data_IF_023116051109
#
_entry.id   IF_023116051109
#
_cell.length_a   1.000
_cell.length_b   1.000
_cell.length_c   1.000
_cell.angle_alpha   90.00
_cell.angle_beta   90.00
_cell.angle_gamma   90.00
#
_symmetry.space_group_name_H-M   'P 1'
#
loop_
_entity.id
_entity.type
_entity.pdbx_description
1 polymer ?
#
# COMPACT_ATOMS: atom_id res chain seq x y z
N UNK A 1 19.69 -8.33 -5.43
CA UNK A 1 18.68 -7.23 -5.20
C UNK A 1 17.78 -7.55 -4.18
N UNK A 2 16.86 -8.53 -3.99
CA UNK A 2 16.10 -9.10 -3.27
C UNK A 2 16.48 -8.99 -1.65
N UNK A 3 17.71 -9.39 -1.48
CA UNK A 3 18.81 -9.30 -0.28
C UNK A 3 18.86 -8.02 0.18
N UNK A 4 19.93 -7.07 -0.87
CA UNK A 4 20.49 -5.56 -0.82
C UNK A 4 19.17 -4.79 -0.69
N UNK A 5 18.41 -4.97 -1.18
CA UNK A 5 17.44 -3.76 -1.12
C UNK A 5 16.40 -3.49 0.20
N UNK A 6 16.28 -4.89 0.78
CA UNK A 6 15.89 -4.87 2.19
C UNK A 6 17.19 -4.34 3.20
N UNK A 7 18.23 -4.65 3.05
CA UNK A 7 19.57 -4.35 4.17
C UNK A 7 19.49 -2.36 3.58
N UNK A 8 19.33 -2.03 2.78
CA UNK A 8 19.52 -0.79 2.64
C UNK A 8 18.26 0.23 3.28
N UNK A 9 17.14 -0.68 3.35
CA UNK A 9 15.81 -0.34 3.85
C UNK A 9 16.17 0.01 5.22
N UNK A 10 16.70 -0.87 5.68
CA UNK A 10 16.24 -1.31 7.32
C UNK A 10 17.10 -0.35 8.14
N UNK A 11 17.92 0.45 8.20
CA UNK A 11 17.92 1.62 8.74
C UNK A 11 16.69 2.62 8.69
N UNK A 12 16.01 3.18 8.01
CA UNK A 12 14.71 3.63 7.65
C UNK A 12 13.40 3.10 8.26
N UNK A 13 13.64 1.77 8.26
CA UNK A 13 12.22 0.94 8.50
C UNK A 13 12.67 0.94 10.09
N UNK A 14 13.61 0.84 10.68
CA UNK A 14 14.20 1.20 12.16
C UNK A 14 13.45 2.02 13.00
N UNK A 15 13.86 3.10 12.18
CA UNK A 15 13.25 4.72 12.50
C UNK A 15 11.71 4.80 12.55
N UNK A 16 11.19 4.17 11.59
CA UNK A 16 9.58 4.69 11.64
C UNK A 16 9.28 3.62 12.67
N UNK A 17 9.80 2.24 12.63
CA UNK A 17 8.72 1.24 13.61
C UNK A 17 9.54 1.47 15.22
N UNK A 18 10.53 1.29 15.67
CA UNK A 18 11.30 1.53 16.29
C UNK A 18 12.19 0.19 16.76
N UNK A 19 11.93 -0.76 15.87
CA UNK A 19 12.18 -2.18 16.06
C UNK A 19 13.20 -2.57 15.12
N UNK A 20 14.14 -3.49 15.84
CA UNK A 20 14.87 -3.71 14.48
C UNK A 20 14.65 -5.74 13.48
N UNK A 21 13.31 -5.81 14.10
CA UNK A 21 12.92 -7.35 14.23
C UNK A 21 12.76 -7.66 12.68
N UNK A 22 12.33 -6.65 12.52
CA UNK A 22 11.59 -6.32 10.89
C UNK A 22 12.22 -6.17 9.56
N UNK A 23 11.87 -7.04 8.78
CA UNK A 23 12.25 -5.98 7.51
C UNK A 23 11.85 -5.94 6.22
N UNK A 24 11.60 -4.56 5.51
CA UNK A 24 11.06 -4.54 4.19
C UNK A 24 11.34 -4.97 3.06
N UNK A 25 10.89 -5.79 2.60
CA UNK A 25 10.89 -6.87 1.59
C UNK A 25 10.33 -6.51 0.57
N UNK A 26 10.61 -5.62 -0.51
CA UNK A 26 9.55 -5.63 -2.05
C UNK A 26 10.25 -4.47 -2.70
N UNK A 27 9.64 -4.94 -4.27
CA UNK A 27 10.47 -4.62 -5.04
C UNK A 27 10.71 -3.34 -5.87
N UNK A 28 9.30 -2.18 -5.00
CA UNK A 28 9.52 -1.43 -5.09
C UNK A 28 10.53 -0.27 -3.74
N UNK A 29 11.20 -1.49 -3.28
CA UNK A 29 12.05 -0.69 -1.89
C UNK A 29 13.03 0.23 -2.00
N UNK A 30 13.70 -0.22 -3.66
CA UNK A 30 14.60 1.41 -4.31
C UNK A 30 14.21 2.37 -4.18
N UNK A 31 12.49 2.62 -4.65
CA UNK A 31 11.88 4.08 -4.40
C UNK A 31 11.66 4.56 -2.99
N UNK A 32 11.26 3.39 -2.23
CA UNK A 32 11.33 4.11 -0.96
C UNK A 32 12.46 4.31 -0.43
N UNK A 33 13.83 3.34 -0.69
CA UNK A 33 15.28 4.17 -0.16
C UNK A 33 15.20 5.10 -0.96
N UNK A 34 15.31 5.60 -2.08
CA UNK A 34 14.89 7.31 -2.36
C UNK A 34 14.56 8.16 -2.17
N UNK A 35 13.00 7.54 -1.80
CA UNK A 35 11.75 8.33 -1.05
C UNK A 35 12.63 8.81 0.54
N UNK A 36 13.40 7.95 1.06
CA UNK A 36 13.47 7.68 2.30
C UNK A 36 14.89 9.44 1.98
N UNK A 37 15.53 9.23 1.57
CA UNK A 37 16.62 9.65 1.18
C UNK A 37 15.89 11.28 0.84
N UNK A 38 15.29 11.49 0.04
CA UNK A 38 14.85 12.70 -0.33
C UNK A 38 14.10 13.35 0.55
N UNK A 39 13.15 12.97 1.57
CA UNK A 39 13.20 13.28 2.89
C UNK A 39 13.72 13.53 3.98
N UNK A 40 15.01 13.02 3.89
CA UNK A 40 16.23 13.56 4.81
C UNK A 40 16.62 14.54 4.60
N UNK A 41 16.62 14.56 3.53
CA UNK A 41 17.52 16.13 2.85
C UNK A 41 16.52 17.32 2.61
N UNK A 42 15.59 17.21 2.43
CA UNK A 42 14.20 18.21 2.38
C UNK A 42 13.59 18.68 3.39
N UNK A 43 13.03 17.26 4.64
CA UNK A 43 12.06 17.00 5.20
C UNK A 43 12.65 17.82 6.32
N UNK A 44 11.63 18.50 7.42
CA UNK A 44 12.01 19.03 8.65
C UNK A 44 11.59 18.17 9.69
N UNK A 45 13.22 17.52 10.49
CA UNK A 45 13.16 16.22 11.04
C UNK A 45 12.17 16.60 12.44
N UNK A 46 12.01 18.41 12.96
CA UNK A 46 11.00 18.73 14.16
C UNK A 46 9.66 18.53 13.40
N UNK A 47 8.99 18.13 12.46
CA UNK A 47 7.60 18.00 12.47
C UNK A 47 7.30 16.76 11.94
N UNK A 48 5.96 16.36 12.30
CA UNK A 48 5.72 14.92 11.92
C UNK A 48 4.39 14.58 11.28
N UNK A 49 4.10 13.74 10.19
CA UNK A 49 3.14 13.69 9.64
C UNK A 49 1.83 12.96 10.32
N UNK A 50 2.44 12.76 11.50
CA UNK A 50 1.05 12.42 12.53
C UNK A 50 0.64 13.09 13.47
N UNK A 51 1.68 14.28 13.67
CA UNK A 51 0.97 15.67 14.08
C UNK A 51 0.02 16.40 13.17
N UNK A 52 0.02 16.17 12.10
CA UNK A 52 -1.31 16.72 11.32
C UNK A 52 -2.53 16.20 11.90
N UNK A 53 -3.78 17.10 12.40
CA UNK A 53 -4.93 16.87 12.66
C UNK A 53 -6.32 16.80 11.24
N UNK A 54 -5.62 15.59 10.78
CA UNK A 54 -6.64 14.63 9.80
C UNK A 54 -7.94 14.42 10.77
N UNK A 55 -9.05 15.36 9.68
CA UNK A 55 -10.06 15.38 9.76
C UNK A 55 -10.72 13.82 10.36
N UNK A 56 -11.83 13.58 11.12
CA UNK A 56 -11.98 12.38 11.45
C UNK A 56 -13.10 11.92 10.55
N UNK A 57 -13.67 12.44 9.33
CA UNK A 57 -14.85 12.36 8.09
C UNK A 57 -13.36 11.28 7.45
N UNK A 58 -12.13 11.67 7.29
CA UNK A 58 -11.53 10.89 6.73
C UNK A 58 -10.43 9.99 7.08
N UNK A 59 -11.27 9.56 8.51
CA UNK A 59 -10.39 7.71 9.08
C UNK A 59 -10.77 7.01 8.37
N UNK A 60 -11.85 6.96 7.49
CA UNK A 60 -11.52 5.46 6.57
C UNK A 60 -11.10 5.34 5.49
N UNK A 61 -9.89 6.18 5.03
CA UNK A 61 -9.17 6.20 3.96
C UNK A 61 -7.48 5.50 4.68
N UNK A 62 -7.80 4.82 5.97
CA UNK A 62 -6.81 4.63 6.82
C UNK A 62 -6.73 2.87 7.01
N UNK A 63 -7.95 2.56 6.26
CA UNK A 63 -8.19 1.11 5.96
C UNK A 63 -7.76 1.21 4.51
N UNK A 64 -6.71 0.06 3.99
CA UNK A 64 -6.05 -0.42 2.53
C UNK A 64 -7.67 -0.34 1.86
N UNK A 65 -8.10 -1.35 1.87
CA UNK A 65 -9.40 -2.02 1.30
C UNK A 65 -10.55 -0.94 0.73
N UNK A 66 -10.97 0.05 1.82
CA UNK A 66 -11.66 1.48 1.63
C UNK A 66 -10.84 2.33 0.49
N UNK A 67 -9.49 2.61 0.74
CA UNK A 67 -8.79 3.63 0.21
C UNK A 67 -8.65 2.99 -1.48
N UNK A 68 -8.42 1.89 -1.64
CA UNK A 68 -8.24 1.37 -2.98
C UNK A 68 -9.87 1.14 -3.45
N UNK A 69 -10.90 0.74 -2.68
CA UNK A 69 -12.22 0.71 -3.64
C UNK A 69 -12.86 2.46 -4.16
N UNK A 70 -12.14 3.20 -3.51
CA UNK A 70 -12.46 4.19 -3.47
C UNK A 70 -11.37 5.17 -4.60
N UNK A 71 -10.12 4.89 -4.69
CA UNK A 71 -9.91 5.12 -6.02
C UNK A 71 -10.15 4.46 -6.95
N UNK A 72 -10.28 2.88 -7.37
CA UNK A 72 -10.67 2.33 -8.11
C UNK A 72 -12.33 3.27 -8.66
N UNK A 73 -12.84 3.41 -7.65
CA UNK A 73 -14.12 4.24 -8.39
C UNK A 73 -14.01 5.30 -8.97
N UNK A 74 -13.28 5.99 -8.75
CA UNK A 74 -12.74 7.52 -9.15
C UNK A 74 -12.23 7.17 -10.36
N UNK A 75 -11.07 6.05 -10.30
CA UNK A 75 -10.44 5.73 -11.51
C UNK A 75 -11.30 5.52 -12.86
N UNK A 76 -12.60 4.43 -12.76
CA UNK A 76 -12.83 3.73 -13.22
C UNK A 76 -14.05 4.59 -13.85
N UNK A 77 -14.45 5.53 -13.52
CA UNK A 77 -15.64 6.61 -13.79
C UNK A 77 -14.70 7.26 -14.39
N UNK A 78 -13.35 8.30 -14.19
CA UNK A 78 -12.83 8.99 -15.15
C UNK A 78 -12.36 8.14 -16.37
N UNK A 79 -11.95 7.31 -16.58
CA UNK A 79 -11.95 6.29 -17.61
C UNK A 79 -13.21 6.27 -18.46
N UNK A 80 -14.12 6.01 -17.78
CA UNK A 80 -15.65 5.71 -18.69
C UNK A 80 -15.77 7.06 -19.30
N UNK A 81 -15.78 8.22 -18.64
CA UNK A 81 -16.17 9.61 -19.31
C UNK A 81 -15.35 9.88 -20.12
N UNK A 82 -14.21 9.32 -20.70
CA UNK A 82 -12.99 9.73 -21.44
C UNK A 82 -13.29 8.64 -22.81
N UNK A 83 -13.69 7.32 -22.31
CA UNK A 83 -14.12 6.31 -23.02
C UNK A 83 -15.40 7.03 -24.15
N UNK A 84 -16.25 7.07 -23.48
CA UNK A 84 -17.68 7.63 -23.34
C UNK A 84 -18.67 7.02 -22.91
N UNK A 85 -19.61 7.55 -22.42
CA UNK A 85 -20.65 6.30 -21.86
C UNK A 85 -21.48 5.64 -22.48
N UNK A 86 -21.91 6.35 -23.90
CA UNK A 86 -22.16 5.14 -24.53
C UNK A 86 -21.57 4.01 -25.15
N UNK A 87 -20.10 4.55 -25.21
CA UNK A 87 -19.55 3.09 -25.76
C UNK A 87 -19.28 2.35 -24.53
N UNK A 88 -19.08 2.18 -23.58
CA UNK A 88 -19.53 1.80 -22.33
C UNK A 88 -20.46 0.75 -22.47
N UNK A 89 -21.89 1.47 -21.85
CA UNK A 89 -23.05 1.19 -22.30
C UNK A 89 -23.66 -0.10 -23.32
N UNK A 90 -23.21 0.36 -24.73
CA UNK A 90 -23.46 -0.57 -25.79
C UNK A 90 -22.30 -1.99 -25.83
N UNK A 91 -21.29 -1.52 -25.66
CA UNK A 91 -20.15 -2.76 -25.88
C UNK A 91 -19.34 -3.35 -24.81
N UNK A 92 -19.45 -2.70 -23.54
CA UNK A 92 -18.52 -3.27 -22.05
C UNK A 92 -19.67 -3.74 -21.06
N UNK A 93 -21.03 -3.16 -21.33
CA UNK A 93 -21.42 -3.22 -20.15
C UNK A 93 -23.06 -4.10 -20.21
N UNK A 94 -23.24 -4.50 -21.38
CA UNK A 94 -24.55 -5.52 -22.12
C UNK A 94 -25.89 -4.08 -21.37
N UNK A 95 -25.80 -2.63 -21.85
CA UNK A 95 -26.81 -1.94 -21.68
C UNK A 95 -27.14 -1.54 -20.13
N UNK A 96 -26.07 -1.86 -19.25
CA UNK A 96 -25.99 -1.24 -17.89
C UNK A 96 -25.49 0.18 -17.62
N UNK A 97 -25.90 1.23 -17.14
CA UNK A 97 -25.23 2.43 -16.99
C UNK A 97 -23.92 2.42 -16.74
N UNK A 98 -23.32 2.93 -17.10
CA UNK A 98 -22.28 3.39 -16.92
C UNK A 98 -21.51 4.05 -15.53
N UNK A 99 -22.39 4.27 -14.73
CA UNK A 99 -21.66 4.72 -13.21
C UNK A 99 -22.05 3.55 -12.37
N UNK A 100 -22.75 2.40 -12.97
CA UNK A 100 -23.58 1.74 -12.37
C UNK A 100 -22.12 0.56 -12.45
N UNK A 101 -22.30 0.17 -13.67
CA UNK A 101 -20.67 0.16 -14.28
C UNK A 101 -19.22 -0.33 -13.91
N UNK A 102 -18.91 1.04 -13.44
CA UNK A 102 -17.59 1.77 -13.01
C UNK A 102 -17.80 1.34 -11.58
N UNK A 103 -19.16 1.26 -11.01
CA UNK A 103 -18.85 1.22 -9.47
C UNK A 103 -18.67 0.01 -9.33
N UNK A 104 -19.75 -1.18 -10.04
CA UNK A 104 -19.31 -2.25 -10.05
C UNK A 104 -17.57 -3.12 -10.31
N UNK A 105 -17.39 -3.19 -11.18
CA UNK A 105 -16.24 -2.70 -11.59
C UNK A 105 -14.93 -2.48 -10.38
N UNK A 106 -15.21 -1.10 -9.94
CA UNK A 106 -14.21 -0.84 -8.62
C UNK A 106 -14.55 -1.50 -7.52
N UNK A 107 -15.67 -1.80 -7.32
CA UNK A 107 -15.47 -2.45 -6.09
C UNK A 107 -15.40 -4.22 -6.14
N UNK A 108 -15.57 -5.10 -7.32
CA UNK A 108 -14.93 -6.39 -7.37
C UNK A 108 -14.17 -6.49 -7.65
N UNK A 109 -12.62 -4.94 -8.40
CA UNK A 109 -11.34 -4.90 -8.28
C UNK A 109 -11.08 -5.11 -6.49
N UNK A 110 -11.50 -3.95 -6.06
CA UNK A 110 -11.66 -4.42 -4.53
C UNK A 110 -11.51 -5.55 -3.82
N UNK A 111 -12.84 -6.25 -3.74
CA UNK A 111 -12.69 -7.69 -3.57
C UNK A 111 -11.57 -7.88 -3.58
N UNK A 112 -11.81 -8.34 -4.88
CA UNK A 112 -10.69 -9.37 -5.22
C UNK A 112 -9.21 -9.62 -4.72
N UNK A 113 -8.62 -7.99 -4.48
CA UNK A 113 -7.34 -7.35 -3.93
C UNK A 113 -7.73 -7.74 -2.54
N UNK A 114 -8.68 -7.73 -1.93
CA UNK A 114 -8.84 -8.16 -0.30
C UNK A 114 -8.83 -9.43 -0.07
N UNK A 115 -9.34 -9.85 -0.77
CA UNK A 115 -9.32 -11.97 -0.76
C UNK A 115 -7.78 -12.21 -1.10
N UNK A 116 -7.08 -11.67 -1.97
CA UNK A 116 -5.67 -12.33 -2.18
C UNK A 116 -5.02 -11.72 -0.96
N UNK A 117 -4.83 -10.58 -0.36
CA UNK A 117 -4.14 -10.06 0.46
C UNK A 117 -4.08 -10.53 1.89
N UNK A 118 -5.94 -11.08 1.71
CA UNK A 118 -6.07 -12.00 3.60
C UNK A 118 -5.66 -13.18 2.91
N UNK A 119 -5.50 -13.94 1.76
CA UNK A 119 -4.57 -15.58 1.54
C UNK A 119 -3.46 -15.27 1.71
N UNK A 120 -2.89 -13.94 1.29
CA UNK A 120 -1.55 -13.83 1.54
C UNK A 120 -0.80 -13.90 3.16
N UNK A 121 -2.02 -12.94 4.00
CA UNK A 121 -1.92 -12.82 5.13
C UNK A 121 -1.75 -14.33 6.21
N UNK A 122 -2.73 -15.23 5.74
CA UNK A 122 -2.57 -15.97 6.35
C UNK A 122 -1.15 -17.14 5.88
N UNK A 123 -1.23 -17.49 4.50
CA UNK A 123 0.47 -18.18 3.91
C UNK A 123 1.36 -17.49 4.91
N UNK A 124 1.62 -16.27 5.08
CA UNK A 124 2.82 -15.64 6.03
C UNK A 124 2.54 -15.52 7.27
N UNK A 125 1.54 -15.71 8.10
CA UNK A 125 1.41 -16.32 9.39
C UNK A 125 1.47 -17.99 9.63
N UNK A 126 1.52 -18.38 8.67
CA UNK A 126 1.79 -20.08 8.47
C UNK A 126 4.00 -19.92 8.46
N UNK A 127 3.91 -19.46 7.40
CA UNK A 127 5.02 -19.31 6.63
C UNK A 127 6.56 -18.98 7.58
N UNK A 128 5.99 -17.79 7.90
CA UNK A 128 6.98 -17.05 9.03
C UNK A 128 7.71 -18.10 9.91
N UNK A 129 6.97 -18.31 10.78
CA UNK A 129 7.07 -19.04 12.24
C UNK A 129 8.39 -20.41 11.86
N UNK A 130 7.99 -21.77 10.24
CA UNK A 130 8.60 -22.28 9.79
C UNK A 130 9.83 -21.74 9.73
N UNK A 131 10.16 -20.74 8.90
CA UNK A 131 10.95 -20.60 8.04
C UNK A 131 12.27 -19.47 9.20
N UNK A 132 11.64 -19.34 10.28
CA UNK A 132 12.20 -18.57 11.27
C UNK A 132 13.09 -19.62 12.09
N UNK A 133 12.47 -20.80 12.44
CA UNK A 133 12.73 -22.06 13.13
C UNK A 133 13.87 -22.44 12.05
N UNK A 134 13.88 -22.65 10.80
CA UNK A 134 14.79 -22.74 10.08
C UNK A 134 16.13 -21.88 10.04
N UNK A 135 16.02 -20.91 10.22
CA UNK A 135 16.94 -19.76 10.05
C UNK A 135 17.79 -19.19 11.08
N UNK A 136 17.10 -19.89 12.37
CA UNK A 136 18.02 -19.63 13.52
C UNK A 136 18.96 -20.95 13.56
N UNK A 137 18.72 -21.83 12.77
CA UNK A 137 19.75 -22.98 13.12
C UNK A 137 20.57 -22.52 11.62
N UNK A 138 20.58 -21.93 10.76
CA UNK A 138 21.37 -21.75 9.76
C UNK A 138 21.73 -20.59 9.36
N UNK A 139 21.36 -19.32 9.68
CA UNK A 139 21.49 -17.98 9.86
C UNK A 139 21.27 -17.19 10.96
N UNK A 140 21.75 -17.44 12.27
CA UNK A 140 21.92 -16.82 12.89
C UNK A 140 21.17 -15.28 12.80
N UNK A 141 20.15 -14.17 13.51
CA UNK A 141 19.77 -13.09 13.24
C UNK A 141 19.17 -13.06 11.93
N UNK A 142 18.75 -14.05 11.40
CA UNK A 142 17.79 -13.72 10.25
C UNK A 142 16.31 -13.38 10.32
N UNK A 143 16.00 -12.14 9.95
CA UNK A 143 14.99 -10.99 9.44
C UNK A 143 14.23 -11.66 8.24
N UNK A 144 12.58 -11.43 9.07
CA UNK A 144 11.79 -11.82 8.14
C UNK A 144 11.57 -10.90 7.40
N UNK A 145 12.12 -10.69 5.91
CA UNK A 145 11.40 -9.28 5.11
C UNK A 145 9.92 -9.87 4.85
N UNK A 146 9.04 -8.81 5.23
CA UNK A 146 7.45 -8.44 5.01
C UNK A 146 7.38 -7.21 3.88
N UNK A 147 6.27 -7.50 3.52
CA UNK A 147 5.60 -6.56 2.37
C UNK A 147 5.20 -5.19 3.36
N UNK A 148 5.21 -4.05 2.63
CA UNK A 148 5.00 -2.77 2.78
C UNK A 148 3.94 -2.15 4.13
N UNK A 149 2.46 -2.92 3.79
CA UNK A 149 1.58 -2.87 4.39
C UNK A 149 1.76 -3.43 6.27
N UNK A 150 3.40 -3.78 6.36
CA UNK A 150 3.65 -3.97 8.00
C UNK A 150 4.13 -2.64 8.40
N UNK A 151 4.43 -1.95 7.73
CA UNK A 151 4.84 -0.37 8.47
C UNK A 151 4.27 0.77 8.90
N UNK A 152 2.22 0.59 8.29
CA UNK A 152 1.11 1.22 8.28
C UNK A 152 0.66 1.50 9.51
N UNK A 153 0.59 0.91 10.09
CA UNK A 153 -0.20 0.91 11.31
C UNK A 153 0.90 1.69 12.41
N UNK A 154 2.13 2.20 12.30
CA UNK A 154 3.23 3.16 12.62
C UNK A 154 3.37 4.79 12.45
N UNK A 155 2.91 4.81 11.23
CA UNK A 155 2.01 5.92 11.01
C UNK A 155 0.91 5.98 10.06
N UNK A 156 0.20 6.16 10.42
CA UNK A 156 -1.58 6.23 9.60
C UNK A 156 -1.48 7.48 8.82
N UNK A 157 -1.14 8.51 9.27
CA UNK A 157 -1.69 9.80 8.50
C UNK A 157 -0.75 9.72 7.28
N UNK A 158 0.44 9.30 7.73
CA UNK A 158 1.88 9.39 6.15
C UNK A 158 1.05 8.49 4.98
N UNK A 159 0.34 7.45 5.45
CA UNK A 159 -0.45 6.77 4.52
C UNK A 159 -1.45 7.17 3.81
N UNK A 160 -2.46 8.11 4.71
CA UNK A 160 -3.11 8.90 4.04
C UNK A 160 -2.74 9.87 2.83
N UNK A 161 -1.54 10.45 3.37
CA UNK A 161 -1.01 11.66 2.46
C UNK A 161 -0.24 11.21 1.49
N UNK A 162 0.81 9.58 1.41
CA UNK A 162 1.35 8.90 0.49
C UNK A 162 0.27 8.77 -0.29
N UNK A 163 -1.07 8.00 0.20
CA UNK A 163 -2.26 7.38 -0.64
C UNK A 163 -2.50 8.73 -1.91
N UNK A 164 -3.25 9.71 -0.96
CA UNK A 164 -3.13 11.38 -2.17
C UNK A 164 -2.56 11.58 -2.54
N UNK A 165 -0.81 11.83 -2.44
CA UNK A 165 0.10 12.00 -3.34
C UNK A 165 0.13 11.20 -4.41
N UNK A 166 0.11 9.80 -4.39
CA UNK A 166 -0.21 8.84 -5.37
C UNK A 166 -0.85 9.09 -6.01
N UNK A 167 -1.93 8.83 -5.72
CA UNK A 167 -3.80 9.40 -6.83
C UNK A 167 -3.17 10.39 -7.10
N UNK A 168 -2.38 11.79 -7.11
CA UNK A 168 -2.58 13.35 -7.90
C UNK A 168 -1.75 12.89 -8.72
N UNK A 169 -0.10 12.43 -8.17
CA UNK A 169 0.92 12.01 -9.52
C UNK A 169 0.27 10.98 -10.45
N UNK A 170 -0.47 10.35 -9.81
CA UNK A 170 -1.11 8.87 -11.22
C UNK A 170 -2.16 9.93 -12.19
N UNK A 171 -2.93 10.98 -12.08
CA UNK A 171 -3.60 11.20 -12.83
C UNK A 171 -2.88 11.92 -13.78
#
# INVERSE_FOLDING_TARGET
LMVLLPAMLQPTVREITGSDDIAVGHFGSFGYFVAAKVAKLTGDKTKSTEEVKVPKSLGFLRDSSVALALTMTIMFLVVSLFVGPTYIEENLSDGTNFLVFSLLQAITFAAGVFIILAGVRMLIAEIVPAFKGIADKIVPNAKPALDVPIVFPFAPNAVIIGFLSSFVAGL
#
